data_IF_090222416388
#
_entry.id   IF_090222416388
#
_cell.length_a   1.000
_cell.length_b   1.000
_cell.length_c   1.000
_cell.angle_alpha   90.00
_cell.angle_beta   90.00
_cell.angle_gamma   90.00
#
_symmetry.space_group_name_H-M   'P 1'
#
loop_
_entity.id
_entity.type
_entity.pdbx_description
1 polymer ?
#
# COMPACT_ATOMS: atom_id res chain seq x y z
N UNK A 1 38.76 42.47 39.72
CA UNK A 1 40.42 42.15 39.33
C UNK A 1 40.07 41.54 38.22
N UNK A 2 40.72 42.44 37.15
CA UNK A 2 41.50 42.15 36.37
C UNK A 2 41.48 41.28 35.66
N UNK A 3 41.92 40.74 34.28
CA UNK A 3 42.13 41.94 33.87
C UNK A 3 42.10 41.22 31.68
N UNK A 4 41.68 42.36 31.11
CA UNK A 4 41.62 42.14 29.53
C UNK A 4 43.16 41.77 28.70
N UNK A 5 43.00 40.45 27.45
CA UNK A 5 44.52 41.16 26.66
C UNK A 5 43.77 41.15 25.78
N UNK A 6 43.99 42.04 24.91
CA UNK A 6 43.96 42.32 23.45
C UNK A 6 45.04 42.13 22.50
N UNK A 7 45.37 41.38 21.60
CA UNK A 7 46.08 41.25 20.60
C UNK A 7 45.63 41.54 19.24
N UNK A 8 46.08 42.66 19.02
CA UNK A 8 46.49 43.84 17.77
C UNK A 8 47.61 43.08 16.60
N UNK A 9 47.14 42.06 15.49
CA UNK A 9 48.18 42.16 14.31
C UNK A 9 47.98 42.63 13.35
N UNK A 10 49.42 43.78 12.89
CA UNK A 10 49.50 44.76 11.74
C UNK A 10 49.85 44.10 10.94
N UNK A 11 49.78 44.15 9.73
CA UNK A 11 49.89 44.06 8.52
C UNK A 11 50.92 44.47 8.24
N UNK A 12 51.86 43.84 6.79
CA UNK A 12 53.30 44.32 6.30
C UNK A 12 52.92 43.87 4.95
N UNK A 13 52.42 44.72 4.21
CA UNK A 13 52.64 44.60 2.73
C UNK A 13 54.54 44.50 2.62
N UNK A 14 54.53 43.56 1.45
CA UNK A 14 55.88 43.97 0.46
C UNK A 14 55.48 43.61 -0.73
N UNK A 15 55.44 44.68 -1.43
CA UNK A 15 55.47 45.05 -3.06
C UNK A 15 57.03 44.55 -3.62
N UNK A 16 57.48 43.31 -4.65
CA UNK A 16 58.47 42.91 -5.03
C UNK A 16 57.42 42.79 -7.07
N UNK A 17 58.34 43.70 -7.67
CA UNK A 17 58.48 43.73 -8.66
C UNK A 17 59.29 42.84 -9.55
N UNK A 18 58.68 41.72 -10.30
CA UNK A 18 59.82 40.94 -10.92
C UNK A 18 59.10 40.67 -12.42
N UNK A 19 59.56 40.81 -13.27
CA UNK A 19 58.89 40.61 -14.64
C UNK A 19 59.56 39.32 -14.87
N UNK A 20 59.32 38.63 -15.32
CA UNK A 20 59.63 37.01 -15.97
C UNK A 20 58.73 35.98 -15.98
N UNK A 21 58.76 35.97 -17.52
CA UNK A 21 57.32 35.23 -18.14
C UNK A 21 57.80 33.61 -18.13
N UNK A 22 56.89 33.01 -17.95
CA UNK A 22 56.75 31.52 -17.91
C UNK A 22 55.89 30.95 -18.28
N UNK A 23 55.76 30.40 -19.54
CA UNK A 23 54.51 29.45 -19.80
C UNK A 23 53.60 29.03 -18.61
N UNK A 24 51.98 29.23 -18.33
CA UNK A 24 52.01 27.88 -17.00
C UNK A 24 51.51 27.13 -18.38
N UNK A 25 51.35 25.57 -17.86
CA UNK A 25 50.24 24.46 -18.04
C UNK A 25 49.30 24.96 -18.49
N UNK A 26 48.79 24.55 -19.80
CA UNK A 26 47.13 24.59 -19.76
C UNK A 26 46.81 23.03 -18.47
N UNK A 27 45.31 23.66 -18.27
CA UNK A 27 45.04 23.03 -17.29
C UNK A 27 44.43 22.23 -17.62
N UNK A 28 44.93 20.85 -17.17
CA UNK A 28 44.82 19.35 -17.72
C UNK A 28 43.22 19.14 -17.53
N UNK A 29 42.60 18.46 -18.31
CA UNK A 29 41.24 18.28 -18.73
C UNK A 29 40.23 18.38 -17.44
N UNK A 30 39.68 18.57 -16.97
CA UNK A 30 38.23 18.52 -15.91
C UNK A 30 37.57 17.82 -16.23
N UNK A 31 37.86 15.83 -15.46
CA UNK A 31 37.74 15.32 -15.35
C UNK A 31 36.22 15.32 -14.35
N UNK A 32 35.08 15.46 -14.61
CA UNK A 32 33.63 15.28 -14.28
C UNK A 32 34.21 14.34 -13.34
N UNK A 33 33.64 14.82 -11.61
CA UNK A 33 33.56 13.92 -10.39
C UNK A 33 32.88 12.71 -11.02
N UNK A 34 33.10 11.31 -11.17
CA UNK A 34 32.53 10.33 -11.52
C UNK A 34 31.48 10.32 -10.12
N UNK A 35 29.89 10.61 -10.69
CA UNK A 35 28.85 10.35 -9.67
C UNK A 35 28.76 8.86 -9.50
N UNK A 36 28.99 8.31 -8.60
CA UNK A 36 28.72 6.49 -8.63
C UNK A 36 27.21 6.56 -8.53
N UNK A 37 26.48 5.48 -9.08
CA UNK A 37 25.33 5.41 -8.79
C UNK A 37 24.91 4.82 -7.86
N UNK A 38 24.08 5.38 -7.03
CA UNK A 38 23.43 4.67 -5.57
C UNK A 38 23.24 3.68 -5.60
N UNK A 39 23.56 2.65 -4.67
CA UNK A 39 23.47 1.10 -4.42
C UNK A 39 22.05 0.92 -4.76
N UNK A 40 21.36 1.90 -4.23
CA UNK A 40 19.69 1.56 -4.43
C UNK A 40 19.40 1.01 -6.24
N UNK A 41 20.08 2.31 -6.93
CA UNK A 41 20.06 1.94 -8.21
C UNK A 41 20.31 1.10 -8.86
N UNK A 42 21.86 0.10 -8.31
CA UNK A 42 22.29 -1.07 -8.92
C UNK A 42 21.59 -2.08 -8.49
N UNK A 43 20.49 -2.35 -9.38
CA UNK A 43 19.96 -3.94 -9.17
C UNK A 43 19.89 -4.58 -10.65
N UNK A 44 20.02 -5.39 -10.89
CA UNK A 44 19.89 -6.39 -11.90
C UNK A 44 19.22 -7.82 -11.58
N UNK A 45 18.57 -8.33 -12.69
CA UNK A 45 18.37 -9.61 -12.81
C UNK A 45 18.59 -10.94 -12.28
N UNK A 46 18.19 -11.20 -11.24
CA UNK A 46 18.87 -12.76 -10.63
C UNK A 46 19.42 -12.90 -9.20
N UNK A 47 19.53 -11.21 -9.08
CA UNK A 47 20.30 -10.77 -7.70
C UNK A 47 19.11 -10.34 -6.83
N UNK A 48 19.75 -10.12 -5.28
CA UNK A 48 18.60 -9.54 -4.59
C UNK A 48 18.39 -8.37 -4.41
N UNK A 49 17.46 -7.65 -4.56
CA UNK A 49 17.10 -6.43 -4.73
C UNK A 49 17.95 -5.87 -2.67
N UNK A 50 18.78 -4.43 -3.51
CA UNK A 50 19.57 -3.93 -2.55
C UNK A 50 18.92 -3.75 -1.28
N UNK A 51 19.22 -3.01 -0.06
CA UNK A 51 18.29 -2.77 0.61
C UNK A 51 17.93 -1.21 0.45
N UNK A 52 16.53 -0.69 1.11
CA UNK A 52 15.99 0.66 1.13
C UNK A 52 17.37 1.60 1.90
N UNK A 53 18.05 2.55 1.04
CA UNK A 53 18.50 3.59 0.88
C UNK A 53 17.80 5.05 1.28
N UNK A 54 18.33 5.82 2.31
CA UNK A 54 17.71 7.16 2.41
C UNK A 54 17.19 8.10 1.53
N UNK A 55 16.03 8.38 1.47
CA UNK A 55 15.50 9.38 0.28
C UNK A 55 14.53 8.27 -0.70
N UNK A 56 14.88 7.10 -0.40
CA UNK A 56 13.83 6.19 -1.57
C UNK A 56 12.48 5.81 -1.00
N UNK A 57 11.37 6.10 -1.94
CA UNK A 57 10.45 5.53 -1.78
C UNK A 57 9.97 4.22 -2.54
N UNK A 58 9.93 3.07 -1.26
CA UNK A 58 9.74 2.01 -2.12
C UNK A 58 8.20 1.46 -1.61
N UNK A 59 7.36 0.95 -2.62
CA UNK A 59 5.99 0.10 -2.92
C UNK A 59 5.91 -0.83 -3.08
N UNK A 60 5.43 -2.24 -1.96
CA UNK A 60 5.46 -3.74 -2.51
C UNK A 60 4.34 -4.04 -2.30
N UNK A 61 3.78 -4.31 -3.43
CA UNK A 61 2.78 -5.38 -3.58
C UNK A 61 2.94 -7.30 -3.08
N UNK A 62 2.73 -7.25 -1.74
CA UNK A 62 3.15 -8.43 -1.59
C UNK A 62 2.17 -9.90 -1.83
N UNK A 63 2.78 -10.98 -2.76
CA UNK A 63 2.32 -11.76 -2.74
C UNK A 63 1.84 -12.71 -1.73
N UNK A 64 0.72 -12.29 -1.10
CA UNK A 64 0.75 -13.43 -0.09
C UNK A 64 0.08 -14.88 0.06
N UNK A 65 -0.52 -14.99 -1.16
CA UNK A 65 -1.81 -15.40 -1.78
C UNK A 65 -3.13 -15.03 -1.16
N UNK A 66 -4.28 -15.11 -0.46
CA UNK A 66 -5.46 -14.82 -0.46
C UNK A 66 -5.69 -13.29 0.26
N UNK A 67 -5.56 -12.37 -0.12
CA UNK A 67 -6.21 -11.52 0.07
C UNK A 67 -4.99 -9.95 -0.52
N UNK A 68 -4.92 -9.08 0.12
CA UNK A 68 -3.70 -7.91 -0.15
C UNK A 68 -3.30 -7.48 0.95
N UNK A 69 -1.88 -7.14 0.23
CA UNK A 69 -1.18 -6.45 1.21
C UNK A 69 0.16 -5.45 0.61
N UNK A 70 -0.20 -4.28 1.21
CA UNK A 70 0.97 -3.63 0.54
C UNK A 70 1.83 -3.00 1.35
N UNK A 71 3.17 -2.88 1.67
CA UNK A 71 3.96 -2.55 2.41
C UNK A 71 5.18 -1.26 1.67
N UNK A 72 5.02 0.15 2.43
CA UNK A 72 5.83 0.81 2.22
C UNK A 72 7.38 1.26 3.19
N UNK A 73 8.13 1.71 2.41
CA UNK A 73 9.14 2.25 3.18
C UNK A 73 9.05 3.89 2.59
N UNK A 74 8.95 4.67 3.29
CA UNK A 74 8.79 6.01 3.09
C UNK A 74 10.35 6.83 2.99
N UNK A 75 10.71 8.09 2.48
CA UNK A 75 11.88 8.68 2.03
C UNK A 75 12.94 8.51 3.29
N UNK A 76 12.14 8.73 4.56
CA UNK A 76 12.90 8.59 5.64
C UNK A 76 13.17 7.46 6.51
N UNK A 77 12.82 6.34 5.56
CA UNK A 77 12.55 5.07 6.44
C UNK A 77 11.47 4.66 7.23
N UNK A 78 10.09 5.56 7.06
CA UNK A 78 9.06 5.57 8.00
C UNK A 78 8.56 4.60 7.48
N UNK A 79 7.27 3.44 8.14
CA UNK A 79 7.15 1.96 7.34
C UNK A 79 5.69 2.00 7.47
N UNK A 80 5.06 1.68 6.59
CA UNK A 80 3.64 1.96 6.30
C UNK A 80 3.19 0.24 6.14
N UNK A 81 2.35 -0.70 6.26
CA UNK A 81 0.98 -1.59 5.43
C UNK A 81 0.04 -1.31 5.34
N UNK A 82 -0.60 -1.46 4.54
CA UNK A 82 -1.99 -1.16 3.91
C UNK A 82 -2.31 -2.41 3.91
N UNK A 83 -3.23 -2.86 4.22
CA UNK A 83 -4.29 -4.31 4.57
C UNK A 83 -3.02 -5.75 4.75
N UNK A 84 -3.41 -6.86 5.20
CA UNK A 84 -2.66 -7.53 5.60
C UNK A 84 -3.29 -8.90 5.40
N UNK A 85 -3.99 -9.31 4.27
CA UNK A 85 -4.63 -10.27 3.77
C UNK A 85 -5.29 -10.95 4.95
N UNK A 86 -5.51 -12.60 4.89
CA UNK A 86 -6.19 -13.17 6.16
C UNK A 86 -6.87 -14.17 5.89
N UNK A 87 -7.44 -14.83 4.56
CA UNK A 87 -8.11 -15.79 4.04
C UNK A 87 -6.92 -17.09 4.26
N UNK A 88 -7.50 -18.25 4.57
CA UNK A 88 -6.81 -19.53 4.67
C UNK A 88 -5.94 -20.21 3.39
N UNK A 89 -4.86 -20.76 3.67
CA UNK A 89 -3.97 -21.00 2.41
C UNK A 89 -4.72 -22.33 1.74
N UNK A 90 -5.72 -23.55 2.64
CA UNK A 90 -5.79 -24.38 2.18
C UNK A 90 -7.47 -24.26 1.38
N UNK A 91 -7.84 -22.95 1.75
CA UNK A 91 -9.21 -22.49 1.38
C UNK A 91 -9.38 -22.58 -0.24
N UNK A 92 -8.88 -22.90 -1.59
CA UNK A 92 -9.08 -22.80 -2.70
C UNK A 92 -10.76 -22.95 -3.08
N UNK A 93 -12.05 -23.14 -2.50
CA UNK A 93 -12.56 -23.36 -3.16
C UNK A 93 -14.31 -22.25 -2.18
N UNK A 94 -13.80 -21.83 -1.59
CA UNK A 94 -14.53 -21.67 0.12
C UNK A 94 -15.92 -20.48 -0.73
N UNK A 95 -15.69 -19.95 -1.47
CA UNK A 95 -16.34 -18.68 -1.97
C UNK A 95 -17.22 -18.62 -2.64
N UNK A 96 -17.14 -19.76 -3.96
CA UNK A 96 -17.58 -19.66 -5.31
C UNK A 96 -16.66 -20.53 -5.83
N UNK A 97 -17.70 -22.03 -6.31
CA UNK A 97 -16.99 -22.51 -7.10
C UNK A 97 -16.11 -22.33 -8.18
N UNK A 98 -16.71 -21.38 -8.80
CA UNK A 98 -16.30 -20.69 -10.38
C UNK A 98 -15.22 -19.97 -10.20
N UNK A 99 -15.16 -19.35 -8.65
CA UNK A 99 -13.60 -18.76 -8.52
C UNK A 99 -12.67 -19.10 -7.28
N UNK A 100 -11.94 -19.92 -7.21
CA UNK A 100 -11.30 -20.25 -6.45
C UNK A 100 -10.39 -19.53 -6.27
N UNK A 101 -9.45 -19.15 -4.97
CA UNK A 101 -8.54 -18.63 -4.28
C UNK A 101 -7.05 -19.23 -5.29
N UNK A 102 -6.09 -18.52 -4.88
CA UNK A 102 -4.81 -18.55 -5.19
C UNK A 102 -4.01 -19.50 -3.90
N UNK A 103 -2.96 -20.15 -4.11
CA UNK A 103 -2.50 -20.65 -3.14
C UNK A 103 -1.31 -19.60 -2.24
N UNK A 104 -1.29 -19.43 -1.04
CA UNK A 104 0.19 -18.89 -0.76
C UNK A 104 1.00 -19.15 -0.95
N UNK A 105 1.96 -18.04 -1.34
CA UNK A 105 3.54 -17.98 -1.65
C UNK A 105 4.50 -18.17 -0.50
N UNK A 106 5.48 -18.56 -0.28
CA UNK A 106 6.47 -19.67 -1.04
C UNK A 106 5.43 -21.31 -1.18
N UNK A 107 5.06 -21.27 -0.22
CA UNK A 107 4.09 -22.49 0.11
C UNK A 107 2.48 -22.47 1.12
N UNK A 108 1.39 -23.63 0.23
CA UNK A 108 0.39 -23.96 0.75
C UNK A 108 -0.02 -23.78 2.00
N UNK A 109 0.95 -24.20 2.85
CA UNK A 109 1.10 -24.32 4.20
C UNK A 109 1.45 -23.51 5.45
N UNK A 110 1.80 -22.10 4.40
CA UNK A 110 1.92 -20.86 5.51
C UNK A 110 0.71 -19.84 5.25
N UNK A 111 0.37 -19.62 6.27
CA UNK A 111 -0.23 -18.33 6.38
C UNK A 111 0.01 -16.78 5.59
N UNK A 112 -1.12 -16.42 4.99
CA UNK A 112 -0.57 -15.03 4.37
C UNK A 112 0.08 -13.82 5.50
N UNK A 113 -0.47 -14.14 6.36
CA UNK A 113 0.20 -12.76 7.34
C UNK A 113 1.20 -13.34 8.08
N UNK A 114 1.98 -14.82 7.84
CA UNK A 114 3.29 -15.12 8.24
C UNK A 114 3.87 -14.45 6.77
N UNK A 115 3.91 -14.57 5.63
CA UNK A 115 4.07 -14.20 4.49
C UNK A 115 4.64 -12.93 4.94
N UNK A 116 4.11 -12.02 4.67
CA UNK A 116 3.78 -10.87 4.88
C UNK A 116 5.00 -10.09 6.27
N UNK A 117 4.79 -10.94 7.49
CA UNK A 117 5.92 -10.88 8.55
C UNK A 117 7.21 -11.37 7.68
N UNK A 118 7.39 -12.51 7.38
CA UNK A 118 9.08 -12.84 6.66
C UNK A 118 9.57 -11.68 5.80
N UNK A 119 8.21 -11.36 4.64
CA UNK A 119 8.69 -9.75 3.81
C UNK A 119 8.95 -8.89 4.25
N UNK A 120 8.52 -8.28 5.18
CA UNK A 120 8.57 -6.95 5.87
C UNK A 120 9.66 -7.23 7.02
N UNK A 121 9.81 -8.76 7.43
CA UNK A 121 11.48 -8.43 8.08
C UNK A 121 12.39 -8.63 7.17
N UNK A 122 12.66 -9.08 5.99
CA UNK A 122 13.69 -9.02 5.15
C UNK A 122 13.59 -7.50 4.84
N UNK A 123 12.58 -6.86 4.49
CA UNK A 123 13.16 -5.40 3.92
C UNK A 123 12.84 -4.05 4.92
N UNK A 124 12.82 -4.23 6.05
CA UNK A 124 12.37 -3.22 6.60
C UNK A 124 13.51 -2.85 7.19
N UNK A 125 13.90 -1.11 6.68
CA UNK A 125 15.27 -0.50 7.44
C UNK A 125 15.17 -0.80 8.97
N UNK A 126 16.41 -0.65 8.95
CA UNK A 126 16.93 -0.48 10.31
C UNK A 126 16.64 0.62 11.29
N UNK A 127 16.39 1.69 10.94
CA UNK A 127 15.69 2.78 11.79
C UNK A 127 14.37 2.65 12.36
N UNK A 128 13.37 1.44 11.38
CA UNK A 128 12.19 1.12 11.97
C UNK A 128 12.31 1.11 13.33
N UNK A 129 13.57 -0.21 13.52
CA UNK A 129 13.48 -0.45 14.91
C UNK A 129 13.10 -1.51 15.53
N UNK A 130 12.29 -2.77 14.49
CA UNK A 130 11.89 -3.56 14.30
C UNK A 130 10.22 -3.55 14.36
N UNK A 131 9.59 -2.17 14.31
CA UNK A 131 8.64 -1.56 14.13
C UNK A 131 7.84 -1.12 12.84
N UNK A 132 6.39 -1.40 13.31
CA UNK A 132 5.48 -0.92 11.95
C UNK A 132 5.09 0.44 12.19
N UNK A 133 5.50 1.62 11.67
CA UNK A 133 4.89 2.73 12.29
C UNK A 133 3.82 3.26 12.01
N UNK A 134 3.12 2.49 10.87
CA UNK A 134 1.88 2.77 10.51
C UNK A 134 1.30 1.12 9.84
N UNK A 135 -0.44 1.16 10.28
CA UNK A 135 -0.86 -0.21 9.34
C UNK A 135 -1.97 0.69 9.26
N UNK A 136 -2.34 0.52 7.84
CA UNK A 136 -3.97 1.00 7.18
C UNK A 136 -4.81 0.48 7.02
N UNK A 137 -6.16 0.20 7.42
CA UNK A 137 -6.90 -0.91 7.02
C UNK A 137 -7.74 -0.26 6.18
N UNK A 138 -7.58 -0.43 5.13
CA UNK A 138 -8.23 -0.25 4.10
C UNK A 138 -9.74 -0.19 4.14
N UNK A 139 -10.08 -1.01 4.44
CA UNK A 139 -11.80 -1.37 4.79
C UNK A 139 -12.09 -2.87 5.59
N UNK A 140 -12.61 -3.46 6.31
CA UNK A 140 -13.27 -3.95 7.11
C UNK A 140 -13.63 -5.76 6.28
N UNK A 141 -13.18 -5.95 5.32
CA UNK A 141 -13.51 -7.39 4.75
C UNK A 141 -11.92 -8.37 5.21
N UNK A 142 -11.83 -9.50 5.00
CA UNK A 142 -11.58 -10.32 5.54
C UNK A 142 -10.08 -11.05 5.13
N UNK A 143 -9.90 -10.27 3.73
CA UNK A 143 -8.86 -10.63 2.77
C UNK A 143 -8.24 -8.80 3.25
N UNK A 144 -8.08 -8.02 3.92
CA UNK A 144 -7.73 -7.13 4.35
C UNK A 144 -7.00 -6.73 5.72
N UNK A 145 -8.33 -7.29 6.34
CA UNK A 145 -7.44 -7.39 7.93
C UNK A 145 -7.58 -8.73 8.67
N UNK A 146 -7.66 -9.94 8.30
CA UNK A 146 -8.15 -10.71 8.70
C UNK A 146 -9.73 -11.97 9.21
N UNK A 147 -9.92 -13.00 8.86
CA UNK A 147 -11.26 -13.43 8.24
C UNK A 147 -11.75 -14.29 10.01
N UNK A 148 -13.08 -13.85 9.93
CA UNK A 148 -13.89 -15.17 10.81
C UNK A 148 -14.22 -16.34 10.24
N UNK A 149 -14.15 -17.29 11.02
CA UNK A 149 -14.81 -18.77 10.58
C UNK A 149 -14.72 -20.06 11.51
N UNK A 150 -16.02 -20.11 11.74
CA UNK A 150 -15.93 -21.52 13.10
C UNK A 150 -15.51 -22.16 12.95
N UNK A 151 -14.85 -23.02 11.58
CA UNK A 151 -13.88 -23.93 12.02
C UNK A 151 -12.56 -23.56 11.59
N UNK A 152 -12.04 -22.14 12.16
CA UNK A 152 -10.39 -21.59 12.21
C UNK A 152 -10.03 -22.85 12.35
N UNK A 153 -9.80 -23.55 13.47
CA UNK A 153 -8.73 -24.64 13.57
C UNK A 153 -8.34 -25.50 12.26
N UNK A 154 -9.58 -25.94 11.21
CA UNK A 154 -9.04 -26.13 10.02
C UNK A 154 -8.24 -25.68 9.29
N UNK A 155 -8.09 -24.17 8.89
CA UNK A 155 -6.83 -23.46 8.68
C UNK A 155 -5.57 -22.98 9.33
N UNK A 156 -5.25 -23.60 10.46
CA UNK A 156 -4.13 -23.41 10.97
C UNK A 156 -4.42 -21.81 12.05
N UNK A 157 -5.41 -21.62 11.72
CA UNK A 157 -5.36 -20.28 12.88
C UNK A 157 -5.77 -20.59 13.94
N UNK A 158 -4.79 -20.18 14.89
CA UNK A 158 -4.13 -20.22 16.27
C UNK A 158 -5.07 -19.44 17.12
N UNK A 159 -6.40 -19.86 18.21
CA UNK A 159 -6.84 -18.86 18.56
C UNK A 159 -5.93 -18.08 20.05
N UNK A 160 -6.09 -17.02 20.40
CA UNK A 160 -5.43 -16.30 21.25
C UNK A 160 -6.31 -15.37 22.70
N UNK A 161 -6.15 -15.59 23.87
CA UNK A 161 -6.67 -14.69 25.04
C UNK A 161 -6.20 -13.17 24.51
N UNK A 162 -7.09 -12.32 25.38
CA UNK A 162 -6.89 -11.23 25.42
C UNK A 162 -5.67 -10.14 25.73
N UNK A 163 -4.59 -11.48 26.47
CA UNK A 163 -3.52 -11.03 27.23
C UNK A 163 -2.36 -11.53 25.86
N UNK A 164 -2.74 -12.03 24.62
CA UNK A 164 -2.22 -12.84 24.03
C UNK A 164 -1.41 -13.90 24.02
N UNK A 165 -1.87 -14.98 24.88
CA UNK A 165 -1.38 -16.26 25.14
C UNK A 165 -2.23 -17.19 24.29
N UNK A 166 -1.68 -18.47 23.61
CA UNK A 166 -2.59 -19.20 22.63
C UNK A 166 -3.26 -19.84 23.93
N UNK A 167 -4.94 -20.22 23.28
CA UNK A 167 -5.40 -20.74 24.13
C UNK A 167 -6.51 -21.97 23.34
N UNK A 168 -6.89 -22.67 23.34
CA UNK A 168 -7.69 -23.83 23.09
C UNK A 168 -8.89 -23.62 22.48
N UNK A 169 -9.77 -22.96 22.42
CA UNK A 169 -10.82 -22.04 21.71
C UNK A 169 -11.19 -20.73 22.25
N UNK A 170 -10.96 -19.92 20.58
CA UNK A 170 -11.90 -18.53 21.01
C UNK A 170 -12.64 -18.12 21.92
N UNK A 171 -12.76 -17.40 23.00
CA UNK A 171 -13.81 -16.73 23.50
C UNK A 171 -13.42 -15.04 23.33
N UNK A 172 -14.33 -14.50 21.97
CA UNK A 172 -14.48 -13.59 21.49
C UNK A 172 -14.91 -12.34 22.68
N UNK A 173 -16.06 -12.71 23.38
CA UNK A 173 -16.61 -11.60 24.43
C UNK A 173 -15.88 -11.46 25.69
N UNK A 174 -14.41 -12.23 25.90
CA UNK A 174 -13.55 -11.86 26.55
C UNK A 174 -12.08 -10.80 25.80
N UNK A 175 -12.62 -10.80 24.66
CA UNK A 175 -11.05 -10.28 24.32
C UNK A 175 -10.46 -10.92 23.38
N UNK A 176 -11.06 -12.24 23.03
CA UNK A 176 -10.19 -13.04 22.28
C UNK A 176 -9.91 -13.00 20.98
N UNK A 177 -8.91 -13.21 20.03
CA UNK A 177 -8.90 -13.24 18.90
C UNK A 177 -7.99 -14.01 18.27
N UNK A 178 -7.94 -14.26 17.24
CA UNK A 178 -7.31 -15.25 15.98
C UNK A 178 -6.16 -14.76 15.23
N UNK A 179 -4.94 -15.77 15.20
CA UNK A 179 -4.22 -15.33 14.74
C UNK A 179 -3.75 -15.88 12.93
N UNK A 180 -4.65 -14.23 12.29
CA UNK A 180 -4.22 -14.29 11.20
C UNK A 180 -4.40 -12.69 10.44
N UNK A 181 -4.30 -12.17 8.73
CA UNK A 181 -4.46 -10.68 8.99
C UNK A 181 -3.52 -9.60 10.15
N UNK A 182 -3.92 -8.92 10.20
CA UNK A 182 -3.41 -8.01 11.03
C UNK A 182 -3.01 -8.49 12.61
N UNK A 183 -3.78 -9.16 13.11
CA UNK A 183 -3.23 -9.89 14.15
C UNK A 183 -2.10 -10.67 14.43
N UNK A 184 -1.62 -11.80 12.89
CA UNK A 184 -0.26 -12.00 13.17
C UNK A 184 0.89 -11.26 12.51
N UNK A 185 0.71 -9.86 11.66
CA UNK A 185 1.65 -8.36 11.45
C UNK A 185 1.89 -8.64 12.92
N UNK A 186 1.02 -8.19 13.70
CA UNK A 186 1.07 -7.24 14.95
C UNK A 186 1.39 -7.98 16.28
N UNK A 187 1.56 -9.41 15.98
CA UNK A 187 2.06 -10.14 17.48
C UNK A 187 3.41 -10.05 16.85
N UNK A 188 3.95 -10.27 15.49
CA UNK A 188 4.99 -10.60 15.27
C UNK A 188 6.05 -9.08 14.72
N UNK A 189 5.35 -8.07 14.34
CA UNK A 189 5.99 -6.36 14.55
C UNK A 189 5.24 -5.81 15.39
N UNK A 190 5.34 -4.72 16.43
CA UNK A 190 4.39 -4.06 16.98
C UNK A 190 4.75 -2.77 16.14
N UNK A 191 2.85 -2.84 15.80
CA UNK A 191 2.57 -1.72 15.39
C UNK A 191 2.19 -0.05 16.11
N UNK A 192 2.75 0.59 15.63
CA UNK A 192 2.67 1.88 16.55
C UNK A 192 0.92 2.52 16.26
N UNK A 193 0.68 3.11 14.81
CA UNK A 193 -0.33 3.67 14.52
C UNK A 193 -0.73 2.82 14.10
N UNK A 194 -2.90 2.50 13.86
CA UNK A 194 -3.53 2.11 13.22
C UNK A 194 -4.23 3.30 12.58
N UNK A 195 -4.53 2.82 11.26
CA UNK A 195 -5.66 4.50 10.85
C UNK A 195 -6.51 3.07 9.99
N UNK A 196 -8.11 3.36 10.05
CA UNK A 196 -9.19 2.68 9.85
C UNK A 196 -10.19 3.92 9.37
N UNK A 197 -11.53 3.17 8.79
CA UNK A 197 -12.38 4.07 8.29
C UNK A 197 -13.67 4.86 9.32
N UNK A 198 -13.13 4.08 10.80
CA UNK A 198 -13.99 4.21 11.67
C UNK A 198 -14.77 3.13 12.26
N UNK A 199 -15.91 3.37 13.13
CA UNK A 199 -16.77 2.51 13.57
C UNK A 199 -17.16 2.05 12.58
N UNK A 200 -17.74 1.34 13.18
CA UNK A 200 -18.40 -0.07 12.28
C UNK A 200 -19.40 -0.16 12.04
N UNK A 201 -20.46 0.81 13.01
CA UNK A 201 -21.73 1.35 12.38
C UNK A 201 -22.25 2.44 11.57
N UNK A 202 -20.70 3.41 11.18
CA UNK A 202 -20.67 4.79 10.59
C UNK A 202 -19.81 4.56 9.29
N UNK A 203 -20.68 4.27 8.46
CA UNK A 203 -21.90 4.01 7.89
C UNK A 203 -22.26 2.74 8.05
N UNK A 204 -23.14 2.24 8.28
CA UNK A 204 -23.75 1.07 8.30
C UNK A 204 -23.54 0.23 7.19
N UNK A 205 -22.64 -0.60 7.04
CA UNK A 205 -22.38 -1.10 5.81
C UNK A 205 -23.18 -2.58 5.52
N UNK A 206 -23.30 -3.20 4.09
CA UNK A 206 -24.88 -4.30 4.22
C UNK A 206 -23.87 -5.26 5.17
N UNK A 207 -22.94 -5.59 5.93
CA UNK A 207 -22.24 -7.03 6.70
C UNK A 207 -22.73 -6.55 8.39
N UNK A 208 -23.44 -4.93 8.22
CA UNK A 208 -23.51 -4.46 9.38
C UNK A 208 -24.58 -5.60 10.36
N UNK A 209 -24.36 -6.19 11.10
CA UNK A 209 -25.92 -6.95 12.23
C UNK A 209 -25.33 -7.84 11.70
N UNK A 210 -24.71 -8.28 10.64
CA UNK A 210 -24.84 -10.37 9.98
C UNK A 210 -23.49 -10.98 11.24
N UNK A 211 -23.61 -12.06 11.72
CA UNK A 211 -23.30 -12.72 12.43
C UNK A 211 -21.64 -13.02 12.24
N UNK A 212 -21.00 -13.45 10.59
CA UNK A 212 -19.70 -13.32 10.12
C UNK A 212 -18.63 -11.40 9.98
N UNK A 213 -19.52 -11.03 9.63
CA UNK A 213 -18.99 -8.98 9.62
C UNK A 213 -18.90 -9.14 11.43
N UNK A 214 -19.93 -9.19 12.27
CA UNK A 214 -19.91 -8.91 13.87
C UNK A 214 -18.50 -9.39 14.09
N UNK A 215 -18.50 -10.90 13.42
CA UNK A 215 -17.34 -11.46 14.53
C UNK A 215 -16.02 -10.96 14.44
N UNK A 216 -16.12 -10.98 12.75
CA UNK A 216 -14.80 -10.36 12.20
C UNK A 216 -14.22 -8.63 12.94
N UNK A 217 -15.29 -8.10 12.71
CA UNK A 217 -14.52 -6.58 13.36
C UNK A 217 -14.14 -6.84 14.99
N UNK A 218 -15.11 -7.64 15.46
CA UNK A 218 -15.05 -7.98 17.27
C UNK A 218 -13.51 -8.66 16.71
N UNK A 219 -13.04 -8.86 16.48
CA UNK A 219 -11.50 -9.83 16.15
C UNK A 219 -10.48 -8.44 15.82
N UNK A 220 -10.90 -7.90 14.98
CA UNK A 220 -10.32 -6.81 14.71
C UNK A 220 -9.50 -5.79 15.97
N UNK A 221 -11.19 -5.24 16.87
CA UNK A 221 -10.68 -4.72 18.07
C UNK A 221 -10.61 -5.37 18.90
N UNK A 222 -10.61 -6.65 19.08
CA UNK A 222 -9.67 -7.17 20.64
C UNK A 222 -8.18 -7.55 20.26
N UNK A 223 -7.94 -7.82 18.88
CA UNK A 223 -6.49 -7.29 18.31
C UNK A 223 -6.12 -6.02 18.51
N UNK A 224 -6.43 -4.89 18.48
CA UNK A 224 -6.54 -3.41 18.38
C UNK A 224 -6.30 -3.19 19.87
N UNK A 225 -6.97 -3.82 20.69
CA UNK A 225 -7.41 -3.64 22.41
C UNK A 225 -5.94 -4.23 22.98
N UNK A 226 -5.39 -5.52 22.41
CA UNK A 226 -4.59 -5.94 23.28
C UNK A 226 -3.28 -5.30 22.35
N UNK A 227 -2.94 -4.70 21.64
CA UNK A 227 -1.85 -4.30 21.02
C UNK A 227 -1.93 -3.11 21.49
N UNK A 228 -3.01 -2.06 22.20
CA UNK A 228 -2.89 -1.02 22.63
C UNK A 228 -2.30 -1.24 24.07
N UNK A 229 -2.72 -2.36 24.82
CA UNK A 229 -2.32 -2.84 26.52
C UNK A 229 -0.67 -3.02 26.22
N UNK A 230 -0.63 -3.97 25.03
CA UNK A 230 0.99 -4.76 24.84
C UNK A 230 1.87 -3.65 24.31
N UNK A 231 1.90 -2.35 23.68
CA UNK A 231 2.98 -1.79 22.65
C UNK A 231 2.51 -0.42 22.84
N UNK A 232 1.34 0.02 23.51
CA UNK A 232 0.77 1.35 23.25
C UNK A 232 0.43 1.60 22.07
N UNK A 233 -0.08 0.92 20.77
CA UNK A 233 -0.57 1.34 20.03
C UNK A 233 -2.01 2.21 19.50
N UNK A 234 -1.73 3.05 18.78
CA UNK A 234 -2.89 3.95 18.56
C UNK A 234 -3.65 3.93 17.42
N UNK A 235 -5.26 3.47 17.68
CA UNK A 235 -6.20 3.63 16.29
C UNK A 235 -6.38 5.58 16.25
N UNK A 236 -6.84 5.28 14.68
CA UNK A 236 -7.21 6.76 14.60
C UNK A 236 -8.10 6.52 13.71
N UNK A 237 -9.79 7.05 13.05
CA UNK A 237 -10.04 7.04 12.44
C UNK A 237 -9.52 8.53 11.14
N UNK A 238 -9.73 8.08 9.74
CA UNK A 238 -9.05 8.79 9.15
C UNK A 238 -9.92 10.22 8.65
N UNK A 239 -9.01 10.88 8.44
CA UNK A 239 -9.60 12.30 8.59
C UNK A 239 -9.18 13.06 6.97
N UNK A 240 -10.69 12.53 6.27
CA UNK A 240 -10.29 13.23 4.97
C UNK A 240 -10.50 14.74 4.40
N UNK A 241 -9.16 14.81 3.35
CA UNK A 241 -8.48 15.75 2.84
C UNK A 241 -7.79 16.17 3.42
N UNK A 242 -7.00 15.39 4.68
CA UNK A 242 -5.90 15.83 5.23
C UNK A 242 -4.81 14.98 4.86
N UNK A 243 -3.34 15.91 5.27
CA UNK A 243 -2.42 15.45 5.31
C UNK A 243 -1.00 15.06 6.55
N UNK A 244 -1.83 15.32 7.58
CA UNK A 244 -1.13 15.48 8.81
C UNK A 244 -0.92 13.97 9.68
N UNK A 245 -1.87 12.81 8.95
CA UNK A 245 -2.50 11.49 9.82
C UNK A 245 -0.69 10.45 9.00
N UNK A 246 -1.02 10.74 7.79
CA UNK A 246 0.34 9.61 7.27
C UNK A 246 1.54 10.39 7.14
N UNK A 247 2.35 10.98 8.12
CA UNK A 247 3.63 11.97 7.83
C UNK A 247 4.93 10.88 7.94
N UNK A 248 6.26 11.79 7.84
CA UNK A 248 7.58 10.68 8.06
C UNK A 248 7.85 11.05 9.43
N UNK A 249 8.30 9.79 10.03
CA UNK A 249 8.74 9.66 11.07
C UNK A 249 10.14 10.05 12.13
N UNK A 250 10.80 9.45 10.82
CA UNK A 250 12.74 10.15 11.66
C UNK A 250 13.02 11.34 11.02
N UNK A 251 12.47 12.10 10.01
CA UNK A 251 13.13 12.95 9.30
C UNK A 251 12.13 13.69 8.36
N UNK A 252 10.89 14.32 9.63
CA UNK A 252 9.76 14.78 8.64
C UNK A 252 9.97 15.98 8.18
N UNK A 253 10.99 16.79 7.80
CA UNK A 253 11.87 17.85 7.54
C UNK A 253 12.55 18.48 6.21
N UNK A 254 13.11 16.90 6.06
CA UNK A 254 14.41 16.22 4.96
C UNK A 254 13.64 16.32 3.75
N UNK A 255 12.62 15.86 3.67
CA UNK A 255 11.55 15.23 2.54
C UNK A 255 9.92 15.79 2.62
N UNK A 256 10.40 17.58 2.46
CA UNK A 256 8.85 18.38 2.27
C UNK A 256 8.18 18.02 0.90
N UNK A 257 8.97 17.74 0.29
CA UNK A 257 7.98 17.29 -1.15
C UNK A 257 7.28 16.20 -0.84
N UNK A 258 7.59 14.95 0.29
CA UNK A 258 6.51 13.82 0.16
C UNK A 258 5.29 14.07 1.12
N UNK A 259 3.87 13.44 0.74
CA UNK A 259 2.72 13.81 1.69
C UNK A 259 2.15 12.32 1.31
N UNK A 260 0.84 12.54 2.03
CA UNK A 260 0.11 11.40 2.16
C UNK A 260 -1.26 11.92 2.19
N UNK A 261 -1.93 12.08 1.53
CA UNK A 261 -3.63 12.16 1.96
C UNK A 261 -4.35 11.58 1.80
N UNK A 262 -5.56 11.54 2.90
CA UNK A 262 -6.94 10.93 2.87
C UNK A 262 -7.81 11.68 1.61
N UNK A 263 -8.02 10.88 0.73
CA UNK A 263 -8.87 10.89 -0.17
C UNK A 263 -10.47 10.85 -0.10
N UNK A 264 -10.35 10.01 0.45
CA UNK A 264 -11.70 9.31 0.36
C UNK A 264 -11.74 8.69 1.87
N UNK A 265 -12.98 8.15 3.22
CA UNK A 265 -13.14 7.15 3.48
C UNK A 265 -14.01 6.97 4.57
N UNK A 266 -15.16 6.10 4.56
CA UNK A 266 -16.19 5.93 4.94
C UNK A 266 -17.40 6.42 4.27
N UNK A 267 -17.63 6.94 3.44
CA UNK A 267 -18.63 7.38 2.65
C UNK A 267 -18.17 9.07 2.55
N UNK A 268 -17.11 9.59 3.32
CA UNK A 268 -16.29 10.92 3.07
C UNK A 268 -15.56 10.83 2.05
N UNK A 269 -15.66 12.51 1.20
CA UNK A 269 -14.74 12.20 -0.22
C UNK A 269 -13.82 13.87 0.16
N UNK A 270 -12.76 13.97 -0.65
CA UNK A 270 -12.33 15.01 -0.43
C UNK A 270 -12.75 15.81 -1.48
N UNK A 271 -12.93 17.02 -1.81
CA UNK A 271 -13.33 18.12 -2.84
C UNK A 271 -12.01 18.45 -3.50
N UNK A 272 -11.20 18.28 -3.29
CA UNK A 272 -9.92 18.65 -4.44
C UNK A 272 -9.44 20.00 -3.32
N UNK A 273 -10.19 20.46 -2.66
CA UNK A 273 -9.55 22.02 -1.98
C UNK A 273 -9.60 21.86 -0.42
N UNK A 274 -8.00 21.91 -0.19
CA UNK A 274 -7.96 22.43 1.07
C UNK A 274 -8.31 21.06 2.05
N UNK A 275 -8.57 21.02 3.21
CA UNK A 275 -9.28 19.79 3.95
C UNK A 275 -11.04 19.56 3.75
N UNK A 276 -11.52 20.58 2.73
CA UNK A 276 -12.88 19.96 2.52
C UNK A 276 -13.10 18.58 1.86
N UNK A 277 -14.87 17.88 2.89
CA UNK A 277 -14.99 16.98 2.47
C UNK A 277 -16.52 17.29 1.64
N UNK A 278 -16.82 15.97 1.07
CA UNK A 278 -18.44 16.04 1.13
C UNK A 278 -18.60 14.64 1.00
N UNK A 279 -20.07 14.49 2.11
CA UNK A 279 -20.35 13.36 2.48
C UNK A 279 -21.26 12.75 1.16
N UNK A 280 -20.78 11.53 0.83
CA UNK A 280 -21.22 10.52 -0.37
C UNK A 280 -22.44 9.89 -0.08
N UNK A 281 -22.58 9.30 0.94
CA UNK A 281 -23.48 8.31 1.67
C UNK A 281 -24.60 8.97 2.36
N UNK A 282 -25.74 8.33 2.37
CA UNK A 282 -27.10 8.67 3.55
C UNK A 282 -26.52 8.45 5.05
N UNK A 283 -26.85 8.85 5.54
CA UNK A 283 -26.96 8.88 6.97
C UNK A 283 -27.10 7.61 7.48
N UNK A 284 -26.56 7.19 8.93
CA UNK A 284 -26.36 5.99 9.52
C UNK A 284 -28.25 5.56 9.89
N UNK A 285 -29.25 6.40 10.30
CA UNK A 285 -30.18 6.35 10.45
C UNK A 285 -31.34 5.86 9.40
N UNK A 286 -31.10 6.45 7.99
CA UNK A 286 -31.66 6.53 7.07
C UNK A 286 -31.43 5.12 6.37
N UNK A 287 -29.82 4.44 6.54
CA UNK A 287 -29.35 3.23 6.16
C UNK A 287 -29.83 2.43 6.87
N UNK A 288 -30.31 2.26 8.66
CA UNK A 288 -30.76 1.29 9.32
C UNK A 288 -32.32 1.10 8.80
N UNK A 289 -32.82 2.24 8.94
CA UNK A 289 -34.53 2.45 8.45
C UNK A 289 -34.38 1.61 7.44
N UNK A 290 -33.83 2.32 6.07
CA UNK A 290 -34.19 1.22 5.04
C UNK A 290 -32.99 0.15 4.09
N UNK A 291 -32.95 -0.63 4.65
CA UNK A 291 -31.56 -1.75 4.64
C UNK A 291 -31.88 -1.92 3.18
N UNK A 292 -33.13 -2.37 2.70
CA UNK A 292 -32.94 -2.73 0.86
C UNK A 292 -32.79 -1.99 0.21
N UNK A 293 -33.23 -0.62 0.31
CA UNK A 293 -32.72 0.93 -0.32
C UNK A 293 -31.46 0.92 -0.36
N UNK A 294 -30.67 1.11 0.62
CA UNK A 294 -28.92 1.44 1.07
C UNK A 294 -28.26 0.20 1.61
N UNK A 295 -28.29 -1.02 1.17
CA UNK A 295 -27.52 -1.95 1.15
C UNK A 295 -26.13 -1.01 0.78
N UNK A 296 -25.11 -0.76 1.54
CA UNK A 296 -24.04 -0.12 1.30
C UNK A 296 -22.74 -1.42 1.60
N UNK A 297 -22.25 -1.73 0.26
CA UNK A 297 -21.22 -2.90 0.66
C UNK A 297 -20.28 -2.27 0.86
N UNK A 298 -19.78 -2.76 1.98
CA UNK A 298 -18.30 -2.37 2.43
C UNK A 298 -17.00 -1.68 1.77
N UNK A 299 -17.19 -2.36 0.43
CA UNK A 299 -15.73 -1.72 -0.25
C UNK A 299 -16.06 -0.28 -0.71
N UNK A 300 -17.43 0.31 -0.44
CA UNK A 300 -17.36 1.44 -1.01
C UNK A 300 -16.98 2.61 -0.27
N UNK A 301 -16.86 1.84 1.14
CA UNK A 301 -16.29 2.67 2.62
C UNK A 301 -14.77 2.64 2.59
N UNK A 302 -13.90 1.76 1.90
CA UNK A 302 -12.49 1.93 1.84
C UNK A 302 -12.13 3.11 1.52
N UNK A 303 -10.63 3.17 2.30
CA UNK A 303 -10.03 4.20 2.73
C UNK A 303 -9.10 4.49 1.52
N UNK A 304 -8.97 5.56 0.81
CA UNK A 304 -8.55 5.96 -0.24
C UNK A 304 -7.38 6.82 -0.09
N UNK A 305 -6.40 6.91 -0.64
CA UNK A 305 -5.07 7.37 -0.42
C UNK A 305 -4.10 8.34 -1.92
N UNK A 306 -3.61 9.52 -1.84
CA UNK A 306 -3.01 9.39 -2.99
C UNK A 306 -1.45 9.88 -2.13
N UNK A 307 -0.85 9.52 -2.50
CA UNK A 307 1.11 9.63 -1.94
C UNK A 307 1.56 10.38 -3.07
N UNK A 308 2.24 11.34 -2.90
CA UNK A 308 2.82 12.31 -3.38
C UNK A 308 4.65 11.95 -3.26
N UNK A 309 5.44 12.10 -3.84
CA UNK A 309 6.55 12.37 -3.55
C UNK A 309 7.67 13.26 -4.76
N UNK A 310 7.63 14.64 -4.83
CA UNK A 310 7.81 14.95 -5.96
C UNK A 310 7.20 15.60 -6.84
N UNK A 311 7.91 14.96 -7.97
CA UNK A 311 6.72 14.54 -9.18
C UNK A 311 6.05 12.91 -8.99
N UNK A 312 6.48 12.32 -8.56
CA UNK A 312 5.58 11.23 -8.23
C UNK A 312 4.28 11.09 -7.72
N UNK A 313 3.34 10.57 -8.22
CA UNK A 313 2.16 10.35 -7.55
C UNK A 313 1.41 8.85 -7.73
N UNK A 314 1.16 8.31 -6.75
CA UNK A 314 0.51 6.98 -6.57
C UNK A 314 -1.18 7.05 -6.27
N UNK A 315 -1.59 6.57 -6.72
CA UNK A 315 -3.39 6.32 -5.50
C UNK A 315 -3.50 4.59 -5.28
N UNK A 316 -4.12 4.50 -4.21
CA UNK A 316 -4.69 3.37 -3.95
C UNK A 316 -6.12 3.72 -3.39
N UNK A 317 -6.91 2.77 -3.50
CA UNK A 317 -8.40 2.83 -3.63
C UNK A 317 -8.57 1.78 -2.21
N UNK A 318 -7.80 0.70 -1.90
CA UNK A 318 -8.68 -0.21 -1.12
C UNK A 318 -9.41 -1.09 -1.89
N UNK A 319 -10.41 -1.57 -1.57
CA UNK A 319 -11.81 -2.10 -2.71
C UNK A 319 -12.68 -1.16 -3.01
N UNK A 320 -12.35 -0.04 -2.96
CA UNK A 320 -13.29 0.85 -3.91
C UNK A 320 -13.92 0.01 -5.23
N UNK A 321 -14.91 0.63 -5.11
CA UNK A 321 -15.80 0.30 -6.51
C UNK A 321 -17.06 1.18 -6.90
N UNK A 322 -17.64 1.19 -8.15
CA UNK A 322 -18.91 1.72 -8.18
C UNK A 322 -20.18 1.10 -9.49
N UNK A 323 -20.97 1.25 -9.82
CA UNK A 323 -21.79 0.54 -9.55
C UNK A 323 -22.60 1.50 -10.99
N UNK A 324 -21.82 1.24 -11.83
CA UNK A 324 -22.40 2.10 -13.63
C UNK A 324 -24.06 2.10 -13.87
N UNK A 325 -24.55 0.61 -13.39
CA UNK A 325 -26.14 0.93 -13.50
C UNK A 325 -27.01 1.47 -12.04
N UNK A 326 -26.61 1.84 -11.31
CA UNK A 326 -27.10 2.52 -10.49
C UNK A 326 -27.75 3.85 -10.80
N UNK A 327 -29.13 4.43 -10.10
CA UNK A 327 -29.38 5.50 -9.94
C UNK A 327 -28.62 6.20 -8.78
N UNK A 328 -28.52 5.84 -7.69
CA UNK A 328 -28.28 6.34 -6.49
C UNK A 328 -26.33 6.72 -6.25
N UNK A 329 -26.55 8.18 -6.23
CA UNK A 329 -25.18 8.79 -6.12
C UNK A 329 -24.38 8.15 -5.18
N UNK A 330 -24.38 7.52 -4.16
CA UNK A 330 -23.66 6.74 -3.29
C UNK A 330 -23.22 5.88 -3.77
N UNK A 331 -23.81 4.99 -5.01
CA UNK A 331 -22.84 3.56 -5.89
C UNK A 331 -21.84 5.04 -6.70
N UNK A 332 -21.32 5.71 -6.92
CA UNK A 332 -20.40 6.67 -8.10
C UNK A 332 -19.86 7.07 -6.74
N UNK A 333 -18.98 6.49 -6.51
CA UNK A 333 -17.71 7.08 -5.42
C UNK A 333 -17.04 7.01 -6.01
N UNK A 334 -16.49 6.34 -7.13
CA UNK A 334 -14.80 6.70 -7.97
C UNK A 334 -15.73 7.86 -8.53
N UNK A 335 -16.26 8.15 -9.20
CA UNK A 335 -16.48 9.53 -9.77
C UNK A 335 -16.51 10.52 -9.30
N UNK A 336 -17.00 10.75 -7.47
CA UNK A 336 -16.81 11.66 -6.86
C UNK A 336 -15.30 11.84 -6.50
N UNK A 337 -14.55 10.99 -6.52
CA UNK A 337 -13.05 10.93 -5.83
C UNK A 337 -12.00 11.74 -7.67
N UNK A 338 -12.80 11.07 -8.98
CA UNK A 338 -11.87 11.73 -9.96
C UNK A 338 -12.03 13.18 -9.83
N UNK A 339 -13.07 13.62 -9.81
CA UNK A 339 -13.19 15.06 -9.37
C UNK A 339 -12.13 16.07 -8.67
N UNK A 340 -11.41 15.29 -7.65
CA UNK A 340 -10.31 15.82 -6.88
C UNK A 340 -8.85 15.11 -7.73
N UNK A 341 -8.68 14.30 -8.73
CA UNK A 341 -7.58 13.68 -8.68
C UNK A 341 -7.09 13.95 -9.69
N UNK A 342 -5.62 13.91 -10.52
CA UNK A 342 -4.76 14.52 -11.52
C UNK A 342 -4.25 13.13 -12.36
N UNK A 343 -3.54 13.03 -13.41
CA UNK A 343 -2.48 11.61 -13.59
C UNK A 343 -1.97 11.38 -12.26
N UNK A 344 -1.54 9.99 -12.49
CA UNK A 344 -0.44 9.49 -11.54
C UNK A 344 0.25 8.60 -12.09
N UNK A 345 1.52 8.19 -11.96
CA UNK A 345 2.61 7.28 -12.60
C UNK A 345 1.86 6.01 -11.91
N UNK A 346 1.85 5.41 -10.75
CA UNK A 346 1.43 4.73 -10.22
C UNK A 346 -0.06 4.36 -9.48
N UNK A 347 -0.74 3.49 -10.03
CA UNK A 347 -2.41 2.89 -9.59
C UNK A 347 -1.97 1.54 -9.09
N UNK A 348 -2.21 1.56 -7.31
CA UNK A 348 -3.40 0.06 -6.86
C UNK A 348 -4.08 0.09 -7.80
N UNK A 349 -4.84 -1.32 -8.15
CA UNK A 349 -6.00 -1.73 -8.83
C UNK A 349 -6.81 -1.98 -7.52
N UNK A 350 -7.63 -1.10 -7.71
CA UNK A 350 -9.26 -0.94 -6.57
C UNK A 350 -9.54 -2.34 -6.45
N UNK A 351 -10.25 -3.01 -5.72
CA UNK A 351 -10.76 -4.36 -5.34
C UNK A 351 -9.86 -5.25 -6.27
N UNK A 352 -8.98 -5.33 -6.65
CA UNK A 352 -8.03 -6.60 -7.15
C UNK A 352 -8.44 -6.72 -8.08
N UNK A 353 -8.65 -5.62 -9.30
CA UNK A 353 -9.19 -4.99 -10.78
C UNK A 353 -10.48 -6.09 -10.76
N UNK A 354 -11.21 -6.37 -9.73
CA UNK A 354 -12.84 -6.78 -10.23
C UNK A 354 -13.46 -6.37 -11.25
N UNK A 355 -14.71 -6.51 -11.74
CA UNK A 355 -15.33 -6.34 -12.52
C UNK A 355 -16.15 -4.73 -12.65
N UNK A 356 -16.15 -4.72 -11.36
CA UNK A 356 -17.01 -3.63 -11.09
C UNK A 356 -16.11 -2.20 -10.25
N UNK A 357 -15.15 -2.21 -10.31
CA UNK A 357 -14.48 -1.37 -10.00
C UNK A 357 -13.43 -0.66 -11.13
N UNK A 358 -12.55 0.13 -10.63
CA UNK A 358 -11.80 1.43 -11.61
C UNK A 358 -12.84 1.84 -12.86
N UNK A 359 -13.50 2.71 -12.45
CA UNK A 359 -14.65 3.13 -13.34
C UNK A 359 -13.86 4.27 -14.95
N UNK A 360 -14.51 4.59 -15.75
CA UNK A 360 -13.89 4.93 -16.88
C UNK A 360 -13.74 6.50 -16.55
N UNK A 361 -14.60 7.20 -15.60
CA UNK A 361 -14.55 8.37 -15.03
C UNK A 361 -12.93 8.31 -14.13
N UNK A 362 -12.96 7.55 -12.89
CA UNK A 362 -11.84 7.79 -12.35
C UNK A 362 -10.25 7.39 -13.60
N UNK A 363 -10.11 6.40 -14.63
CA UNK A 363 -8.93 5.88 -15.23
C UNK A 363 -8.84 6.64 -16.24
N UNK A 364 -10.04 7.93 -16.79
CA UNK A 364 -9.78 9.24 -17.69
C UNK A 364 -9.04 10.03 -17.18
N UNK A 365 -8.84 9.95 -15.71
CA UNK A 365 -8.33 10.90 -14.58
C UNK A 365 -7.34 10.88 -14.36
N UNK A 366 -7.00 9.27 -14.05
CA UNK A 366 -5.68 8.99 -13.44
C UNK A 366 -4.66 8.55 -14.34
N UNK A 367 -5.22 7.88 -15.14
CA UNK A 367 -3.99 7.71 -16.88
C UNK A 367 -2.76 7.10 -16.32
N UNK A 368 -3.15 5.84 -15.33
CA UNK A 368 -1.21 5.34 -14.69
C UNK A 368 -0.91 4.85 -15.73
N UNK A 369 0.45 5.52 -15.45
CA UNK A 369 1.74 4.75 -16.51
C UNK A 369 2.20 3.21 -15.69
N UNK A 370 1.88 2.95 -14.79
CA UNK A 370 1.66 1.25 -14.13
C UNK A 370 0.78 0.77 -13.04
N UNK A 371 -0.23 -0.15 -13.55
CA UNK A 371 -1.18 -0.38 -12.91
C UNK A 371 -0.89 -1.84 -12.20
N UNK A 372 -1.15 -1.90 -10.66
CA UNK A 372 -0.62 -3.30 -9.92
C UNK A 372 -1.56 -3.65 -9.28
N UNK A 373 -2.18 -5.27 -9.55
CA UNK A 373 -2.99 -5.31 -8.98
C UNK A 373 -2.56 -6.57 -8.17
N UNK A 374 -3.24 -6.49 -6.74
CA UNK A 374 -2.83 -7.57 -6.06
C UNK A 374 -3.58 -8.64 -6.13
N UNK A 375 -3.80 -9.87 -6.54
CA UNK A 375 -4.37 -11.05 -7.58
C UNK A 375 -4.57 -12.18 -6.37
N UNK A 376 -5.62 -12.57 -6.30
CA UNK A 376 -5.90 -13.96 -5.53
C UNK A 376 -7.01 -14.45 -5.49
N UNK A 377 -7.83 -14.52 -6.60
CA UNK A 377 -9.11 -15.07 -7.14
C UNK A 377 -8.70 -15.32 -8.77
N UNK A 378 -9.43 -16.69 -9.08
CA UNK A 378 -8.94 -17.24 -10.71
C UNK A 378 -9.78 -16.31 -11.50
N UNK A 379 -10.75 -15.00 -10.80
CA UNK A 379 -11.47 -13.54 -12.02
C UNK A 379 -11.21 -12.50 -11.65
N UNK A 380 -9.86 -12.41 -11.64
CA UNK A 380 -9.20 -11.53 -10.87
C UNK A 380 -7.89 -11.35 -12.03
N UNK A 381 -7.52 -10.51 -12.64
CA UNK A 381 -7.97 -9.19 -13.09
C UNK A 381 -9.30 -9.45 -14.22
N UNK A 382 -10.31 -8.69 -13.89
CA UNK A 382 -11.55 -8.55 -14.55
C UNK A 382 -10.99 -8.48 -16.19
N UNK A 383 -11.30 -9.05 -17.42
CA UNK A 383 -10.97 -8.25 -18.80
C UNK A 383 -12.16 -6.96 -18.74
N UNK A 384 -13.21 -6.94 -18.37
CA UNK A 384 -13.89 -5.88 -18.50
C UNK A 384 -12.86 -4.29 -18.11
N UNK A 385 -12.55 -4.65 -17.30
CA UNK A 385 -12.14 -3.77 -15.90
C UNK A 385 -10.20 -3.35 -16.92
N UNK A 386 -9.61 -4.56 -17.11
CA UNK A 386 -8.35 -3.91 -17.54
C UNK A 386 -8.47 -3.21 -19.62
N UNK A 387 -9.78 -3.59 -20.00
CA UNK A 387 -10.38 -2.66 -21.22
C UNK A 387 -10.24 -1.17 -20.90
N UNK A 388 -11.05 -0.96 -19.83
CA UNK A 388 -11.12 0.59 -19.06
C UNK A 388 -9.95 1.20 -19.12
N UNK A 389 -9.28 0.15 -18.23
CA UNK A 389 -7.92 1.06 -18.36
C UNK A 389 -6.83 0.70 -19.54
N UNK A 390 -6.66 0.02 -20.46
CA UNK A 390 -6.26 -0.20 -21.19
C UNK A 390 -6.71 1.24 -22.27
N UNK A 391 -7.98 1.26 -22.87
CA UNK A 391 -8.69 2.73 -23.41
C UNK A 391 -8.64 3.94 -22.51
N UNK A 392 -8.48 4.05 -21.41
CA UNK A 392 -7.78 5.56 -20.31
C UNK A 392 -6.66 5.77 -20.83
N UNK A 393 -5.43 4.93 -20.69
CA UNK A 393 -3.95 5.17 -21.39
C UNK A 393 -3.75 3.67 -21.68
N UNK A 394 -3.10 3.80 -23.40
CA UNK A 394 -3.09 2.45 -24.19
C UNK A 394 -1.84 2.11 -23.81
N UNK A 395 -0.50 2.92 -23.11
CA UNK A 395 0.18 2.27 -22.72
C UNK A 395 0.93 2.18 -21.10
N UNK A 396 -0.34 1.83 -20.49
CA UNK A 396 -0.07 1.06 -19.00
C UNK A 396 0.43 0.22 -19.06
N UNK A 397 1.46 0.19 -18.78
CA UNK A 397 1.95 -1.39 -18.32
C UNK A 397 1.36 -2.18 -17.19
N UNK A 398 0.55 -3.16 -17.53
CA UNK A 398 -0.18 -3.81 -15.81
C UNK A 398 0.97 -5.21 -15.46
N UNK A 399 0.85 -4.86 -14.39
CA UNK A 399 1.36 -5.97 -13.27
C UNK A 399 0.32 -6.58 -12.70
N UNK A 400 0.53 -8.09 -12.10
CA UNK A 400 -0.86 -8.73 -11.27
C UNK A 400 0.59 -9.88 -10.40
N UNK A 401 0.45 -9.93 -9.55
CA UNK A 401 0.85 -10.95 -8.54
C UNK A 401 1.04 -11.94 -8.69
N UNK A 402 -0.73 -12.46 -9.44
CA UNK A 402 -0.97 -13.87 -10.00
C UNK A 402 -1.83 -13.82 -11.20
N UNK A 403 -2.18 -15.25 -11.51
CA UNK A 403 -3.09 -14.93 -12.94
C UNK A 403 -3.27 -16.89 -12.81
N UNK A 404 -4.57 -16.96 -12.92
CA UNK A 404 -5.24 -18.20 -13.14
C UNK A 404 -4.90 -18.63 -14.60
N UNK A 405 -4.64 -20.12 -15.00
CA UNK A 405 -4.77 -20.10 -16.11
C UNK A 405 -6.55 -20.01 -16.84
N UNK A 406 -7.29 -20.13 -16.16
CA UNK A 406 -8.89 -20.14 -16.80
C UNK A 406 -9.06 -18.34 -17.10
N UNK A 407 -8.46 -17.22 -16.42
CA UNK A 407 -8.55 -16.24 -16.39
C UNK A 407 -7.18 -15.53 -17.72
N UNK A 408 -6.48 -16.55 -17.87
CA UNK A 408 -5.90 -16.42 -19.26
C UNK A 408 -6.46 -16.47 -20.64
N UNK A 409 -7.39 -17.34 -20.18
CA UNK A 409 -8.16 -17.41 -21.46
C UNK A 409 -8.93 -16.78 -21.75
N UNK A 410 -9.24 -16.02 -20.58
CA UNK A 410 -11.22 -15.26 -20.56
C UNK A 410 -10.22 -13.63 -21.60
N UNK A 411 -9.10 -13.78 -20.73
CA UNK A 411 -8.36 -12.25 -21.23
C UNK A 411 -7.89 -12.36 -22.53
N UNK A 412 -7.31 -13.75 -23.43
CA UNK A 412 -7.29 -13.79 -24.72
C UNK A 412 -8.18 -13.28 -25.55
N UNK A 413 -9.76 -13.94 -25.33
CA UNK A 413 -10.92 -14.22 -25.17
C UNK A 413 -11.48 -12.58 -25.84
N UNK A 414 -11.58 -11.44 -24.82
CA UNK A 414 -11.27 -10.54 -24.68
C UNK A 414 -10.22 -9.31 -25.88
N UNK A 415 -9.80 -9.82 -26.11
CA UNK A 415 -8.54 -9.30 -27.47
C UNK A 415 -7.26 -8.88 -26.01
N UNK A 416 -7.19 -9.13 -24.75
CA UNK A 416 -6.22 -8.83 -23.84
C UNK A 416 -5.26 -9.81 -24.07
N UNK A 417 -3.98 -9.78 -24.37
CA UNK A 417 -2.32 -10.60 -23.87
C UNK A 417 -1.84 -10.49 -23.02
N UNK A 418 -1.77 -11.60 -21.94
CA UNK A 418 -1.30 -11.42 -20.54
C UNK A 418 0.53 -11.88 -20.63
N UNK A 419 1.02 -11.72 -22.12
CA UNK A 419 1.92 -12.03 -22.68
C UNK A 419 3.06 -10.59 -22.79
N UNK A 420 2.30 -9.21 -22.49
CA UNK A 420 2.26 -7.60 -22.75
C UNK A 420 2.58 -7.35 -21.93
N UNK A 421 2.23 -8.29 -20.45
CA UNK A 421 2.18 -7.70 -18.83
C UNK A 421 3.64 -7.63 -18.55
N UNK A 422 3.57 -6.41 -17.53
CA UNK A 422 5.04 -6.77 -16.76
C UNK A 422 5.20 -7.83 -16.15
N UNK A 423 4.12 -8.61 -15.37
CA UNK A 423 4.22 -9.79 -14.58
C UNK A 423 2.89 -10.43 -15.07
N UNK A 424 2.77 -11.64 -14.77
CA UNK A 424 1.41 -12.76 -13.86
C UNK A 424 1.85 -13.44 -12.84
N UNK A 425 2.69 -13.11 -11.88
CA UNK A 425 3.34 -13.45 -10.57
C UNK A 425 4.40 -12.98 -10.16
N UNK A 426 4.66 -13.17 -8.81
CA UNK A 426 5.46 -12.69 -8.01
C UNK A 426 5.11 -11.61 -7.19
N UNK A 427 6.39 -10.69 -6.30
CA UNK A 427 5.61 -9.48 -5.27
C UNK A 427 6.58 -8.28 -6.39
N UNK A 428 5.73 -7.36 -6.63
CA UNK A 428 6.11 -6.36 -7.04
C UNK A 428 6.42 -5.33 -6.31
N UNK A 429 7.50 -4.66 -6.86
CA UNK A 429 8.60 -3.57 -5.88
C UNK A 429 8.05 -2.43 -6.60
N UNK A 430 7.86 -0.82 -6.35
CA UNK A 430 8.54 0.60 -7.22
C UNK A 430 9.29 0.79 -6.49
N UNK A 431 10.19 0.78 -6.84
CA UNK A 431 11.30 1.88 -6.38
C UNK A 431 11.10 3.50 -6.87
N UNK A 432 11.10 3.90 -5.92
CA UNK A 432 11.61 5.80 -6.61
C UNK A 432 12.43 6.30 -6.12
N UNK A 433 13.39 6.99 -6.74
CA UNK A 433 14.21 7.45 -6.33
C UNK A 433 14.04 8.66 -5.60
N UNK A 434 15.62 9.09 -4.90
CA UNK A 434 15.29 10.52 -3.77
C UNK A 434 14.65 11.58 -5.03
N UNK A 435 14.17 12.22 -4.16
CA UNK A 435 13.65 13.64 -4.97
C UNK A 435 12.04 13.36 -5.74
N UNK A 436 11.85 11.60 -5.99
CA UNK A 436 10.56 11.64 -6.94
C UNK A 436 10.67 11.99 -8.43
N UNK A 437 11.35 11.82 -9.03
CA UNK A 437 11.95 12.05 -10.74
C UNK A 437 11.96 11.03 -11.74
N UNK A 438 12.10 9.79 -11.12
CA UNK A 438 12.47 8.46 -11.67
C UNK A 438 11.79 7.31 -10.81
N UNK A 439 11.45 6.44 -11.42
CA UNK A 439 11.30 5.43 -10.61
C UNK A 439 11.30 4.19 -11.28
N UNK A 440 11.80 2.98 -10.85
CA UNK A 440 11.51 1.04 -11.27
C UNK A 440 10.52 0.43 -11.01
N UNK A 441 10.21 -0.48 -11.64
CA UNK A 441 9.27 -1.50 -11.63
C UNK A 441 10.15 -2.49 -11.63
N UNK A 442 9.94 -3.73 -10.63
CA UNK A 442 10.64 -4.78 -10.15
C UNK A 442 9.72 -5.80 -9.71
N UNK A 443 10.27 -7.23 -10.26
CA UNK A 443 9.34 -8.17 -9.96
C UNK A 443 10.29 -9.16 -9.10
N UNK A 444 9.84 -9.32 -7.77
CA UNK A 444 10.83 -10.31 -7.08
C UNK A 444 10.23 -11.76 -7.24
N UNK A 445 10.90 -12.89 -6.70
CA UNK A 445 10.72 -14.09 -6.89
C UNK A 445 9.70 -14.96 -5.55
N UNK A 446 8.60 -15.06 -5.54
CA UNK A 446 7.84 -15.47 -4.88
C UNK A 446 8.24 -17.03 -4.66
N UNK A 447 8.75 -17.55 -4.78
CA UNK A 447 8.70 -19.03 -4.53
C UNK A 447 9.65 -19.50 -3.51
N UNK A 448 10.27 -18.54 -3.10
CA UNK A 448 11.29 -18.46 -1.83
C UNK A 448 11.17 -17.23 -1.03
N UNK A 449 12.31 -17.42 -0.30
CA UNK A 449 11.84 -16.17 0.67
C UNK A 449 13.78 -15.48 0.37
N UNK A 450 14.40 -15.69 -0.50
CA UNK A 450 15.35 -15.07 -1.13
C UNK A 450 15.26 -13.61 -2.31
N UNK A 451 13.58 -13.45 -2.17
CA UNK A 451 13.17 -12.27 -2.69
C UNK A 451 14.23 -11.60 -3.78
N UNK A 452 14.82 -12.40 -4.66
CA UNK A 452 15.75 -11.94 -6.14
C UNK A 452 14.71 -11.57 -7.15
N UNK A 453 15.02 -10.42 -7.84
CA UNK A 453 14.83 -9.93 -9.22
C UNK A 453 14.50 -10.98 -10.33
N UNK A 454 13.38 -11.20 -10.74
CA UNK A 454 13.07 -11.67 -12.18
C UNK A 454 13.01 -10.81 -13.10
N UNK A 455 12.28 -9.43 -12.66
CA UNK A 455 12.31 -8.63 -14.38
C UNK A 455 12.54 -8.06 -13.33
N UNK A 456 13.19 -6.31 -14.30
CA UNK A 456 13.26 -4.96 -14.16
C UNK A 456 12.87 -4.50 -15.42
N UNK A 457 11.98 -3.55 -15.30
CA UNK A 457 11.44 -1.71 -16.06
C UNK A 457 12.27 -0.44 -15.45
N UNK A 458 11.83 0.26 -16.57
CA UNK A 458 12.57 1.59 -16.35
C UNK A 458 13.98 1.46 -16.51
N UNK A 459 14.77 2.95 -16.17
CA UNK A 459 13.78 3.74 -15.01
C UNK A 459 12.65 4.75 -15.93
N UNK A 460 11.73 4.76 -14.96
CA UNK A 460 10.96 5.74 -15.64
C UNK A 460 11.24 6.71 -15.31
N UNK A 461 10.18 8.37 -16.30
CA UNK A 461 10.69 9.57 -15.84
C UNK A 461 9.12 10.17 -15.72
N UNK A 462 9.06 10.98 -13.97
CA UNK A 462 7.71 11.31 -13.70
C UNK A 462 7.93 12.83 -14.01
N UNK A 463 6.91 13.47 -14.84
CA UNK A 463 6.57 14.68 -15.45
C UNK A 463 5.96 15.73 -14.87
#
# INVERSE_FOLDING_TARGET
MKRKFLLIWTSLAVVLSGCGGKDDPAPGPIIPPITETPAAEKFEVGQVLPAWEDGYLDLHCINGGRGEAFYYILPDGTTMLIDAAGAPPNELTSYDSDSPGVASRPSVNINSGKVIVNYIKHFAPSIAGGKLDYFVSSHYHGDHIGSWRADYNKFGWTPYDKDGNPVSSINLTSGGFLLNGIAEVGLSIPIVKVLDRGDWDKPASEEYGTDSGNKRYQLYLNFLDYAKRKNGTVRETFKVGTTDQLILKHDPGKYSSFKVRSVAAGGHVWTGSGTQEATQFPSVEECLKNKDKYSIGENYLSCVLLMQYGSFDHFTGGDICYNGYSTYSWKHVEKTIAKAMKKVEVMKASHHSTNNTNSTELLTVLKPDIYIAGVWRAVQPSPTTLKRVLTANPNTKIFTTNLDASNVTWLKADGIDPATFGCTGGHVVVRVANGGKKYWVLVLDDSNENYRITQKYGPYTCL
#
